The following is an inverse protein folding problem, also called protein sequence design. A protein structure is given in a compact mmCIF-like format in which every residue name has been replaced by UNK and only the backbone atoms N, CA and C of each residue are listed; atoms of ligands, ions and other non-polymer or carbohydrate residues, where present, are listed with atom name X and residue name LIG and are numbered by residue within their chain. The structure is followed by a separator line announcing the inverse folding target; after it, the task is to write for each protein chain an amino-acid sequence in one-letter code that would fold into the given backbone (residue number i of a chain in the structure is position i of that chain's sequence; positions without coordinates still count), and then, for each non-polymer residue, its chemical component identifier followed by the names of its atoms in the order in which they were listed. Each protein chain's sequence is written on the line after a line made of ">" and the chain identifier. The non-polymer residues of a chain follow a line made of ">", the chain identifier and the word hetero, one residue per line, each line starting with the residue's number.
data_IF_167167717892
#
_entry.id   IF_167167717892
#
_cell.length_a   1.000
_cell.length_b   1.000
_cell.length_c   1.000
_cell.angle_alpha   90.00
_cell.angle_beta   90.00
_cell.angle_gamma   90.00
#
_symmetry.space_group_name_H-M   'P 1'
#
loop_
_entity.id
_entity.type
_entity.pdbx_description
1 polymer ?
#
# COMPACT_ATOMS: atom_id res chain seq x y z
N UNK A 1 4.44 13.90 6.62
CA UNK A 1 4.05 12.89 7.79
C UNK A 1 5.37 11.65 7.74
N UNK A 2 5.99 11.57 8.82
CA UNK A 2 7.29 11.16 9.10
C UNK A 2 7.27 9.40 8.23
N UNK A 3 6.08 9.32 7.96
CA UNK A 3 5.43 7.72 7.56
C UNK A 3 6.24 7.56 5.76
N UNK A 4 6.23 8.59 5.44
CA UNK A 4 6.52 9.09 3.56
C UNK A 4 7.40 8.73 3.20
N UNK A 5 8.47 8.15 2.87
CA UNK A 5 9.83 8.12 2.51
C UNK A 5 10.01 8.56 1.09
N UNK A 6 11.07 8.70 0.72
CA UNK A 6 11.13 8.84 -1.02
C UNK A 6 10.95 7.88 -1.89
N UNK A 7 10.61 6.13 -1.19
CA UNK A 7 10.20 5.07 -2.30
C UNK A 7 9.38 4.21 -1.86
N UNK A 8 8.97 4.73 -0.69
CA UNK A 8 7.98 3.51 -0.01
C UNK A 8 7.14 4.49 1.25
N UNK A 9 6.30 3.97 2.06
CA UNK A 9 6.03 4.21 3.19
C UNK A 9 6.51 3.41 4.68
N UNK A 10 7.23 4.10 5.76
CA UNK A 10 7.99 2.93 6.32
C UNK A 10 7.74 3.75 7.78
N UNK A 11 7.50 3.15 9.14
CA UNK A 11 7.53 4.01 10.18
C UNK A 11 7.28 2.57 11.12
N UNK A 12 7.30 3.42 12.79
CA UNK A 12 7.01 2.63 13.66
C UNK A 12 5.67 2.53 13.67
N UNK A 13 5.12 1.64 14.25
CA UNK A 13 3.53 1.36 14.53
C UNK A 13 2.97 1.79 15.59
N UNK A 14 2.05 2.92 15.78
CA UNK A 14 1.60 3.62 17.00
C UNK A 14 2.19 4.55 16.82
N UNK A 15 3.59 5.19 16.49
CA UNK A 15 4.13 6.45 16.68
C UNK A 15 3.85 7.03 15.00
N UNK A 16 4.43 6.78 14.44
CA UNK A 16 4.37 7.38 13.01
C UNK A 16 3.27 6.69 12.15
N UNK A 17 2.92 6.03 12.17
CA UNK A 17 1.08 5.72 11.69
C UNK A 17 0.07 4.84 12.30
N UNK A 18 -1.17 4.67 12.03
CA UNK A 18 -1.54 3.25 13.24
C UNK A 18 -2.55 2.96 11.76
N UNK A 19 -3.49 1.82 12.07
CA UNK A 19 -4.42 0.91 11.34
C UNK A 19 -5.53 2.38 10.51
N UNK A 20 -6.23 3.34 11.37
CA UNK A 20 -6.97 4.20 10.46
C UNK A 20 -5.89 5.38 9.09
N UNK A 21 -4.61 5.63 9.62
CA UNK A 21 -3.55 6.02 8.40
C UNK A 21 -3.79 4.87 7.27
N UNK A 22 -3.73 3.79 7.43
CA UNK A 22 -3.43 3.06 6.35
C UNK A 22 -4.97 2.70 5.78
N UNK A 23 -5.74 2.53 6.28
CA UNK A 23 -6.96 2.66 5.70
C UNK A 23 -7.26 3.57 4.73
N UNK A 24 -6.86 5.27 5.38
CA UNK A 24 -6.93 6.26 4.66
C UNK A 24 -6.15 6.00 3.47
N UNK A 25 -4.93 5.77 3.62
CA UNK A 25 -3.85 4.97 2.53
C UNK A 25 -5.02 4.08 1.04
N UNK A 26 -5.30 3.42 1.72
CA UNK A 26 -6.04 2.32 0.85
C UNK A 26 -7.34 3.00 0.02
N UNK A 27 -7.91 4.06 0.46
CA UNK A 27 -8.77 4.45 0.11
C UNK A 27 -8.44 5.84 -1.05
N UNK A 28 -7.15 6.45 -0.73
CA UNK A 28 -6.68 7.30 -1.79
C UNK A 28 -5.75 6.38 -2.67
N UNK A 29 -5.46 5.23 -2.61
CA UNK A 29 -4.59 4.83 -3.80
C UNK A 29 -5.30 4.63 -5.15
N UNK A 30 -6.04 4.27 -5.12
CA UNK A 30 -6.93 3.69 -6.24
C UNK A 30 -7.18 5.20 -7.13
N UNK A 31 -7.45 6.14 -6.16
CA UNK A 31 -7.77 7.42 -6.78
C UNK A 31 -6.34 8.13 -7.36
N UNK A 32 -5.05 8.06 -6.79
CA UNK A 32 -4.11 8.69 -7.77
C UNK A 32 -2.95 7.99 -8.55
N UNK A 33 -3.26 6.43 -7.86
CA UNK A 33 -2.27 5.53 -8.72
C UNK A 33 -3.03 4.84 -10.13
N UNK A 34 -4.56 4.42 -9.83
CA UNK A 34 -5.63 4.03 -11.08
C UNK A 34 -6.36 5.07 -11.10
N UNK A 35 -6.28 5.98 -11.37
CA UNK A 35 -7.52 6.91 -11.17
C UNK A 35 -7.99 6.97 -12.65
N UNK A 36 -7.79 6.23 -13.73
CA UNK A 36 -8.21 6.22 -14.92
C UNK A 36 -8.88 4.97 -15.04
N UNK A 37 -8.73 4.25 -14.33
CA UNK A 37 -9.48 2.72 -14.05
C UNK A 37 -10.59 2.46 -13.19
N UNK A 38 -11.96 2.33 -14.09
CA UNK A 38 -13.52 2.26 -13.15
C UNK A 38 -13.15 1.48 -12.42
N UNK A 39 -12.74 -0.18 -12.79
CA UNK A 39 -12.73 -1.05 -11.22
C UNK A 39 -11.13 -1.60 -11.43
N UNK A 40 -10.08 -0.59 -10.61
CA UNK A 40 -8.71 -1.53 -10.92
C UNK A 40 -8.53 -2.43 -9.86
N UNK A 41 -7.46 -3.26 -10.49
CA UNK A 41 -7.42 -4.67 -9.59
C UNK A 41 -6.10 -4.58 -8.97
N UNK A 42 -6.51 -4.50 -7.94
CA UNK A 42 -5.51 -4.47 -6.63
C UNK A 42 -5.22 -5.99 -5.72
N UNK A 43 -3.67 -6.08 -5.97
CA UNK A 43 -2.90 -7.50 -5.67
C UNK A 43 -2.22 -6.47 -3.99
N UNK A 44 -2.63 -7.33 -2.71
CA UNK A 44 -2.17 -7.00 -1.37
C UNK A 44 -1.18 -8.50 -1.33
N UNK A 45 -0.20 -7.93 -0.57
CA UNK A 45 0.65 -9.24 0.32
C UNK A 45 1.29 -8.64 1.20
N UNK A 46 1.78 -9.89 2.07
CA UNK A 46 2.81 -9.41 3.82
C UNK A 46 3.48 -10.03 3.96
N UNK A 47 4.64 -9.49 4.69
CA UNK A 47 5.51 -10.31 5.51
C UNK A 47 5.26 -10.33 6.61
N UNK A 48 5.42 -11.25 7.56
CA UNK A 48 5.36 -12.41 8.86
C UNK A 48 5.52 -11.07 10.16
N UNK A 49 5.38 -9.64 9.83
CA UNK A 49 5.44 -9.17 10.82
C UNK A 49 4.39 -8.84 12.01
N UNK A 50 3.93 -8.73 12.98
CA UNK A 50 3.23 -9.08 14.19
C UNK A 50 2.23 -7.99 13.57
N UNK A 51 2.03 -6.70 13.04
CA UNK A 51 1.01 -5.78 12.97
C UNK A 51 0.61 -6.10 11.68
N UNK A 52 1.40 -7.10 10.21
CA UNK A 52 0.78 -7.12 8.90
C UNK A 52 -0.49 -7.60 8.48
N UNK A 53 -0.73 -8.58 9.19
CA UNK A 53 -2.41 -9.02 9.57
C UNK A 53 -3.22 -7.92 9.08
N UNK A 54 -3.09 -7.04 10.41
CA UNK A 54 -4.38 -6.13 10.55
C UNK A 54 -3.84 -4.66 9.84
N UNK A 55 -3.32 -5.16 9.23
CA UNK A 55 -2.37 -3.29 8.59
C UNK A 55 -3.38 -3.75 7.09
N UNK A 56 -2.67 -5.32 6.15
CA UNK A 56 -3.61 -5.98 5.65
C UNK A 56 -5.27 -5.66 5.48
N UNK A 57 -5.85 -6.01 6.41
CA UNK A 57 -7.34 -5.61 7.11
C UNK A 57 -7.86 -4.36 6.35
N UNK A 58 -7.10 -3.52 7.34
CA UNK A 58 -7.11 -1.89 7.41
C UNK A 58 -7.03 -1.73 5.62
N UNK A 59 -5.84 -1.86 5.03
CA UNK A 59 -5.37 -1.43 3.75
C UNK A 59 -6.90 -2.32 2.80
N UNK A 60 -7.12 -3.40 2.86
CA UNK A 60 -8.36 -3.80 1.86
C UNK A 60 -9.52 -3.22 1.66
N UNK A 61 -10.05 -2.51 3.42
CA UNK A 61 -10.69 -2.17 3.13
C UNK A 61 -11.18 -0.71 2.75
N UNK A 62 -9.90 0.46 2.57
CA UNK A 62 -9.83 1.33 1.92
C UNK A 62 -9.75 1.29 0.52
N UNK A 63 -8.92 -0.15 0.17
CA UNK A 63 -9.08 -0.10 -0.97
C UNK A 63 -10.67 -0.34 -1.95
N UNK A 64 -11.46 -1.35 -1.18
CA UNK A 64 -12.67 -1.57 -1.57
C UNK A 64 -13.53 -0.49 -1.18
N UNK A 65 -13.32 0.78 -0.47
CA UNK A 65 -14.48 2.17 -0.24
C UNK A 65 -14.38 2.62 -1.26
N UNK A 66 -13.06 2.67 -2.49
CA UNK A 66 -12.33 3.71 -3.12
C UNK A 66 -12.86 2.81 -4.58
N UNK A 67 -13.55 1.59 -4.41
CA UNK A 67 -13.94 0.60 -5.65
C UNK A 67 -12.82 -0.03 -6.26
N UNK A 68 -11.79 -0.43 -5.67
CA UNK A 68 -10.72 -1.77 -5.83
C UNK A 68 -11.54 -3.04 -6.05
N UNK A 69 -10.95 -3.81 -6.57
CA UNK A 69 -10.99 -4.94 -6.69
C UNK A 69 -9.99 -5.86 -6.11
N UNK A 70 -9.50 -6.40 -4.65
CA UNK A 70 -8.97 -6.29 -4.30
C UNK A 70 -8.70 -8.24 -4.20
N UNK A 71 -7.01 -8.44 -4.41
CA UNK A 71 -6.82 -10.28 -4.26
C UNK A 71 -5.56 -10.12 -3.36
N UNK A 72 -6.45 -10.63 -2.42
CA UNK A 72 -5.09 -10.92 -0.79
C UNK A 72 -4.02 -11.99 -1.30
N UNK A 73 -2.95 -11.96 -1.46
CA UNK A 73 -2.12 -12.83 -1.81
C UNK A 73 -1.49 -13.42 -0.43
N UNK A 74 -1.96 -13.01 0.63
CA UNK A 74 -1.31 -13.40 2.10
C UNK A 74 0.09 -13.92 2.20
N UNK A 75 0.43 -13.72 3.59
CA UNK A 75 1.88 -14.07 3.61
C UNK A 75 2.87 -14.95 2.30
N UNK A 76 3.67 -13.55 2.34
CA UNK A 76 4.11 -13.39 0.76
C UNK A 76 5.83 -13.02 0.57
N UNK A 77 6.78 -12.48 -0.40
CA UNK A 77 7.89 -12.24 -0.16
C UNK A 77 7.48 -10.51 -1.38
N UNK A 78 8.43 -9.81 -1.14
CA UNK A 78 8.20 -8.53 -2.19
C UNK A 78 8.11 -8.83 -3.18
N UNK A 79 9.49 -9.95 -4.17
CA UNK A 79 9.30 -10.59 -5.23
C UNK A 79 8.05 -11.30 -5.76
N UNK A 80 7.49 -11.91 -5.13
CA UNK A 80 6.02 -12.51 -5.43
C UNK A 80 4.99 -11.74 -5.50
N UNK A 81 5.05 -10.40 -4.81
CA UNK A 81 3.92 -9.57 -4.72
C UNK A 81 4.31 -8.77 -6.51
N UNK A 82 5.41 -8.36 -6.93
CA UNK A 82 6.04 -7.94 -7.82
C UNK A 82 5.30 -8.47 -9.27
N UNK A 83 5.82 -10.42 -9.00
CA UNK A 83 5.61 -10.89 -10.21
C UNK A 83 4.37 -11.45 -10.86
N UNK A 84 3.47 -11.58 -9.49
CA UNK A 84 1.78 -11.96 -9.93
C UNK A 84 1.54 -10.37 -10.13
N UNK A 85 2.02 -9.07 -9.46
CA UNK A 85 1.33 -7.65 -10.47
C UNK A 85 1.81 -7.92 -11.56
N UNK A 86 2.58 -7.80 -12.42
CA UNK A 86 3.04 -8.14 -13.89
C UNK A 86 1.94 -9.13 -14.33
N UNK A 87 2.47 -10.43 -14.00
CA UNK A 87 2.12 -11.42 -14.51
C UNK A 87 0.24 -11.23 -14.66
N UNK A 88 -0.33 -11.16 -13.55
CA UNK A 88 -1.96 -11.20 -13.41
C UNK A 88 -2.27 -9.86 -14.61
N UNK A 89 -1.07 -9.01 -15.05
CA UNK A 89 -2.08 -8.03 -15.20
C UNK A 89 -2.85 -6.90 -14.04
N UNK A 90 -2.40 -6.85 -12.69
CA UNK A 90 -3.18 -5.74 -11.41
C UNK A 90 -2.89 -4.62 -12.35
N UNK A 91 -3.58 -3.66 -11.68
CA UNK A 91 -3.43 -2.29 -12.34
C UNK A 91 -2.52 -1.37 -11.32
N UNK A 92 -2.63 -1.88 -9.57
CA UNK A 92 -1.60 -1.74 -8.59
C UNK A 92 -1.37 -2.44 -7.78
N UNK A 93 -0.24 -2.80 -6.54
CA UNK A 93 -0.22 -3.67 -5.66
C UNK A 93 0.13 -2.76 -4.29
N UNK A 94 0.22 -3.58 -3.29
CA UNK A 94 0.54 -3.07 -1.70
C UNK A 94 1.56 -4.19 -1.24
N UNK A 95 2.78 -4.39 -1.02
CA UNK A 95 3.43 -4.94 -0.18
C UNK A 95 3.58 -4.80 1.40
N UNK A 96 3.04 -5.70 2.15
CA UNK A 96 2.93 -4.67 3.54
C UNK A 96 4.81 -5.52 4.23
N UNK A 97 5.15 -4.33 4.52
CA UNK A 97 6.72 -4.62 4.88
C UNK A 97 7.46 -3.50 4.84
N UNK A 98 8.22 -3.82 5.84
CA UNK A 98 9.28 -2.54 6.74
C UNK A 98 11.10 -3.33 6.17
N UNK A 99 10.79 -4.66 5.37
CA UNK A 99 12.44 -4.68 5.02
C UNK A 99 12.89 -5.38 6.19
N UNK A 100 14.38 -4.65 6.16
CA UNK A 100 15.33 -4.90 7.09
C UNK A 100 15.04 -3.92 8.67
N UNK A 101 14.22 -3.20 9.01
CA UNK A 101 13.41 -2.32 10.02
C UNK A 101 13.47 -3.53 10.83
N UNK A 102 13.61 -2.30 12.34
CA UNK A 102 13.80 -2.82 13.47
C UNK A 102 11.94 -4.04 13.63
N UNK A 103 11.81 -4.70 14.80
CA UNK A 103 10.17 -5.43 14.09
C UNK A 103 9.38 -4.34 14.94
N UNK A 104 9.30 -3.39 15.33
CA UNK A 104 7.86 -2.73 15.92
C UNK A 104 7.71 -2.09 14.51
N UNK A 105 8.72 -1.66 13.55
CA UNK A 105 8.22 -0.96 12.37
C UNK A 105 7.42 -1.61 11.43
N UNK A 106 6.63 -1.07 10.67
CA UNK A 106 6.13 -1.69 9.00
C UNK A 106 5.78 -0.28 8.07
N UNK A 107 5.46 -1.07 6.96
CA UNK A 107 5.61 0.13 5.99
C UNK A 107 4.38 -0.64 4.79
N UNK A 108 4.77 0.20 3.57
CA UNK A 108 3.52 -0.25 2.27
C UNK A 108 4.69 -0.15 0.99
N UNK A 109 4.58 -0.77 0.31
CA UNK A 109 5.63 -0.85 -0.68
C UNK A 109 4.71 -0.84 -1.96
N UNK A 110 4.14 0.44 -2.66
CA UNK A 110 3.18 0.77 -3.88
C UNK A 110 3.57 0.54 -5.54
N UNK A 111 3.37 -0.37 -5.97
CA UNK A 111 3.43 -0.60 -6.94
C UNK A 111 2.26 -0.43 -8.07
N UNK A 112 2.41 0.56 -9.42
CA UNK A 112 1.36 0.15 -9.95
C UNK A 112 1.75 -0.93 -11.56
N UNK A 113 1.07 -1.04 -12.32
CA UNK A 113 0.85 -1.69 -13.71
C UNK A 113 2.25 -1.86 -14.09
N UNK A 114 2.44 -3.37 -14.54
CA UNK A 114 3.82 -4.50 -14.67
C UNK A 114 5.25 -4.19 -13.49
N UNK A 115 4.67 -3.99 -12.32
CA UNK A 115 5.39 -3.51 -10.77
C UNK A 115 6.43 -2.81 -10.85
N UNK A 116 6.25 -1.07 -11.67
CA UNK A 116 6.73 -0.33 -11.67
C UNK A 116 6.64 0.25 -10.47
N UNK A 117 7.48 0.53 -9.23
CA UNK A 117 7.35 1.30 -8.04
C UNK A 117 6.71 2.51 -7.91
N UNK A 118 6.03 2.98 -7.22
CA UNK A 118 5.09 4.03 -6.90
C UNK A 118 5.97 4.84 -5.71
N UNK A 119 6.63 5.73 -6.24
CA UNK A 119 7.72 6.89 -5.07
C UNK A 119 6.88 7.65 -4.54
N UNK A 120 7.36 8.39 -3.86
CA UNK A 120 7.44 9.84 -3.86
C UNK A 120 6.88 10.64 -4.73
N UNK A 121 7.86 10.82 -5.68
CA UNK A 121 7.97 12.13 -6.76
C UNK A 121 6.40 11.61 -7.60
N UNK A 122 6.32 10.50 -7.67
CA UNK A 122 5.45 9.75 -9.18
C UNK A 122 4.16 9.50 -7.76
N UNK A 123 3.67 9.78 -7.50
CA UNK A 123 2.48 9.52 -6.49
C UNK A 123 2.17 9.56 -5.26
N UNK A 124 3.07 8.99 -4.13
CA UNK A 124 2.91 8.97 -3.25
C UNK A 124 2.98 10.15 -2.22
N UNK A 125 3.56 11.58 -3.17
CA UNK A 125 3.14 12.49 -2.66
C UNK A 125 1.66 13.03 -2.60
N UNK A 126 1.05 12.66 -3.62
CA UNK A 126 -0.32 13.44 -3.90
C UNK A 126 -1.39 12.42 -2.62
N UNK A 127 -1.16 11.27 -2.25
CA UNK A 127 -1.21 10.25 -1.56
C UNK A 127 -1.59 11.11 0.16
N UNK A 128 -0.11 11.29 -0.27
CA UNK A 128 -0.08 12.43 1.88
C UNK A 128 -0.93 13.48 1.63
N UNK A 129 -0.94 14.34 0.81
CA UNK A 129 -1.66 15.69 0.47
C UNK A 129 -3.74 15.38 1.00
N UNK A 130 -3.49 14.13 0.00
CA UNK A 130 -5.24 13.88 0.51
C UNK A 130 -5.38 13.76 2.18
N UNK A 131 -4.42 12.84 2.33
CA UNK A 131 -5.02 12.25 3.76
C UNK A 131 -4.70 13.98 4.65
N UNK A 132 -3.67 14.96 4.43
CA UNK A 132 -3.71 15.99 5.24
C UNK A 132 -4.79 17.06 4.80
N UNK A 133 -5.63 16.77 3.87
CA UNK A 133 -6.62 17.11 3.21
C UNK A 133 -8.07 17.04 4.00
N UNK A 134 -8.36 15.06 4.44
CA UNK A 134 -9.24 14.99 4.98
C UNK A 134 -9.49 15.26 5.93
N UNK A 135 -8.36 15.67 7.00
CA UNK A 135 -8.06 15.85 8.27
C UNK A 135 -8.55 17.38 8.49
#
# INVERSE_FOLDING_TARGET
>A
MAFFKAYDMRGTFGIDFDLDTVRAIGAALPKVVTKNVEKPRWLVGRDGRRTSERMLDALVKGLEESGAEVTDLGLSTTPMVYYFTAEENFDGSVMITASHNPPDDNGLKVSMRTALPVGYANGLNEVEKSLCTER
#
